data_IF_043538397400
#
_entry.id   IF_043538397400
#
_cell.length_a   1.000
_cell.length_b   1.000
_cell.length_c   1.000
_cell.angle_alpha   90.00
_cell.angle_beta   90.00
_cell.angle_gamma   90.00
#
_symmetry.space_group_name_H-M   'P 1'
#
loop_
_entity.id
_entity.type
_entity.pdbx_description
1 polymer ?
#
# COMPACT_ATOMS: atom_id res chain seq x y z
N UNK A 1 4.13 -1.79 -13.02
CA UNK A 1 2.88 -0.88 -12.53
C UNK A 1 3.16 -0.18 -11.48
N UNK A 2 3.89 -1.11 -10.37
CA UNK A 2 3.96 -0.57 -8.74
C UNK A 2 5.44 0.22 -9.19
N UNK A 3 6.31 -0.42 -9.88
CA UNK A 3 7.78 0.24 -9.72
C UNK A 3 7.61 1.70 -10.14
N UNK A 4 6.46 2.11 -11.15
CA UNK A 4 6.83 3.53 -11.77
C UNK A 4 5.93 4.37 -10.99
N UNK A 5 4.73 3.57 -10.03
CA UNK A 5 4.04 4.38 -8.95
C UNK A 5 4.98 5.14 -7.89
N UNK A 6 6.18 3.83 -7.23
CA UNK A 6 6.91 4.19 -6.25
C UNK A 6 8.16 5.39 -7.05
N UNK A 7 8.43 5.55 -8.25
CA UNK A 7 9.40 6.69 -8.82
C UNK A 7 8.66 7.92 -8.88
N UNK A 8 7.31 7.52 -8.96
CA UNK A 8 6.28 8.84 -8.58
C UNK A 8 6.37 9.93 -7.09
N UNK A 9 6.66 8.84 -6.43
CA UNK A 9 6.20 8.69 -5.10
C UNK A 9 6.54 10.28 -4.47
N UNK A 10 7.62 10.89 -4.36
CA UNK A 10 7.97 12.28 -4.01
C UNK A 10 7.27 13.44 -4.78
N UNK A 11 6.88 12.71 -6.00
CA UNK A 11 6.28 14.03 -6.73
C UNK A 11 4.11 14.08 -5.74
N UNK A 12 3.93 12.69 -5.87
CA UNK A 12 2.69 12.48 -5.32
C UNK A 12 2.46 12.80 -4.33
N UNK A 13 3.40 12.43 -3.23
CA UNK A 13 3.13 12.08 -1.24
C UNK A 13 3.90 13.20 -0.83
N UNK A 14 3.42 14.33 -0.55
CA UNK A 14 4.76 15.60 0.49
C UNK A 14 5.56 14.51 1.51
N UNK A 15 6.64 14.80 1.47
CA UNK A 15 7.75 13.98 1.94
C UNK A 15 8.06 13.10 1.76
N UNK A 16 7.18 11.93 1.14
CA UNK A 16 7.43 10.79 0.70
C UNK A 16 9.09 10.43 1.17
N UNK A 17 9.00 9.40 1.59
CA UNK A 17 10.62 8.58 2.54
C UNK A 17 10.20 7.35 2.49
N UNK A 18 11.43 6.37 2.61
CA UNK A 18 11.56 5.12 3.23
C UNK A 18 10.60 4.02 2.59
N UNK A 19 10.12 4.24 0.50
CA UNK A 19 9.73 3.61 -0.58
C UNK A 19 10.16 2.58 -0.38
N UNK A 20 9.36 1.51 -0.58
CA UNK A 20 9.69 0.30 -0.94
C UNK A 20 8.60 -0.46 -1.90
N UNK A 21 9.68 -1.38 -2.93
CA UNK A 21 8.70 -2.16 -3.76
C UNK A 21 9.06 -3.43 -3.71
N UNK A 22 8.47 -4.51 -3.41
CA UNK A 22 8.97 -5.58 -2.61
C UNK A 22 7.83 -6.72 -3.97
N UNK A 23 8.67 -7.78 -4.57
CA UNK A 23 7.89 -8.71 -5.54
C UNK A 23 7.59 -10.12 -4.53
N UNK A 24 5.97 -10.08 -4.66
CA UNK A 24 4.97 -11.03 -4.06
C UNK A 24 4.01 -11.72 -4.41
N UNK A 25 3.28 -12.42 -3.68
CA UNK A 25 2.56 -13.45 -4.00
C UNK A 25 1.02 -13.09 -3.50
N UNK A 26 0.07 -12.94 -4.39
CA UNK A 26 -1.35 -12.96 -3.54
C UNK A 26 -2.08 -14.34 -4.10
N UNK A 27 -2.63 -15.21 -2.88
CA UNK A 27 -3.48 -16.25 -3.53
C UNK A 27 -2.93 -17.03 -4.68
N UNK A 28 -1.86 -16.97 -4.65
CA UNK A 28 -0.84 -18.07 -5.85
C UNK A 28 -0.40 -17.24 -6.75
N UNK A 29 -0.85 -15.96 -6.87
CA UNK A 29 -0.58 -14.65 -8.21
C UNK A 29 0.54 -13.85 -7.99
N UNK A 30 0.92 -13.87 -9.14
CA UNK A 30 2.27 -12.65 -8.98
C UNK A 30 1.35 -11.29 -8.46
N UNK A 31 2.11 -10.79 -7.56
CA UNK A 31 1.86 -9.30 -6.40
C UNK A 31 2.91 -8.71 -6.40
N UNK A 32 2.65 -6.83 -6.27
CA UNK A 32 3.74 -6.55 -5.47
C UNK A 32 3.32 -5.29 -4.35
N UNK A 33 3.93 -5.73 -3.28
CA UNK A 33 4.04 -4.83 -2.27
C UNK A 33 4.65 -3.33 -2.37
N UNK A 34 4.21 -2.19 -2.17
CA UNK A 34 4.48 -0.72 -1.99
C UNK A 34 4.40 -0.55 -0.87
N UNK A 35 5.41 -0.36 0.10
CA UNK A 35 5.17 0.43 1.29
C UNK A 35 6.26 1.33 1.57
N UNK A 36 5.53 2.48 1.92
CA UNK A 36 6.26 3.98 2.30
C UNK A 36 5.58 4.82 3.74
N UNK A 37 6.45 6.18 3.39
CA UNK A 37 6.21 6.76 4.67
C UNK A 37 5.65 8.17 3.72
N UNK A 38 5.38 9.13 4.36
CA UNK A 38 4.64 10.39 3.92
C UNK A 38 4.36 11.26 4.73
N UNK A 39 3.74 12.68 4.73
CA UNK A 39 3.82 13.39 5.65
C UNK A 39 2.38 13.13 6.29
N UNK A 40 1.38 12.80 5.17
CA UNK A 40 -0.25 12.48 5.55
C UNK A 40 -0.75 14.03 4.59
N UNK A 41 -1.84 14.02 4.59
CA UNK A 41 -2.89 15.33 4.45
C UNK A 41 -2.83 16.37 5.91
N UNK A 42 -3.12 16.94 5.68
CA UNK A 42 -3.75 18.24 6.92
C UNK A 42 -4.46 18.14 7.64
N UNK A 43 -5.54 17.16 7.26
CA UNK A 43 -6.83 16.07 8.44
C UNK A 43 -5.94 15.32 9.28
N UNK A 44 -4.46 14.39 8.67
CA UNK A 44 -4.22 13.45 9.02
C UNK A 44 -3.65 13.67 10.61
N UNK A 45 -2.77 14.64 10.67
CA UNK A 45 -2.54 15.01 11.94
C UNK A 45 -1.24 14.23 12.35
N UNK A 46 -0.19 14.27 11.12
CA UNK A 46 1.41 13.71 10.78
C UNK A 46 1.41 12.68 10.20
N UNK A 47 2.71 12.29 10.34
CA UNK A 47 3.21 11.28 9.01
C UNK A 47 2.35 9.78 9.37
N UNK A 48 2.45 9.11 8.12
CA UNK A 48 1.10 8.24 7.49
C UNK A 48 2.32 6.94 6.53
N UNK A 49 2.24 5.62 7.43
CA UNK A 49 2.75 4.46 6.91
C UNK A 49 1.77 4.16 5.70
N UNK A 50 1.96 3.52 4.79
CA UNK A 50 1.30 3.01 3.55
C UNK A 50 1.67 1.55 3.10
N UNK A 51 0.93 1.00 3.36
CA UNK A 51 1.04 -0.78 2.33
C UNK A 51 0.09 -0.63 1.58
N UNK A 52 0.42 -1.13 -0.21
CA UNK A 52 -0.45 -1.16 -1.05
C UNK A 52 -0.42 -2.80 -1.60
N UNK A 53 -0.55 -3.08 -1.74
CA UNK A 53 -0.42 -4.68 -3.10
C UNK A 53 -1.39 -4.69 -4.05
N UNK A 54 -0.56 -4.66 -4.59
CA UNK A 54 -1.34 -4.63 -6.14
C UNK A 54 -1.13 -6.08 -7.21
N UNK A 55 -2.03 -6.55 -7.36
CA UNK A 55 -1.84 -7.45 -8.32
C UNK A 55 -2.88 -7.64 -9.58
N UNK A 56 -2.89 -8.37 -10.05
CA UNK A 56 -3.90 -8.86 -11.65
C UNK A 56 -4.80 -9.84 -11.60
N UNK A 57 -6.35 -9.89 -11.56
CA UNK A 57 -6.95 -11.46 -11.76
C UNK A 57 -7.93 -10.77 -12.43
N UNK A 58 -7.87 -11.83 -13.73
CA UNK A 58 -9.19 -12.36 -14.16
C UNK A 58 -9.13 -11.14 -15.36
N UNK A 59 -7.97 -10.58 -15.86
CA UNK A 59 -7.87 -9.28 -16.58
C UNK A 59 -8.33 -8.09 -15.65
N UNK A 60 -8.39 -8.01 -14.71
CA UNK A 60 -8.64 -6.76 -13.54
C UNK A 60 -7.50 -6.86 -12.71
N UNK A 61 -7.08 -5.17 -12.61
CA UNK A 61 -6.13 -5.02 -11.68
C UNK A 61 -6.78 -4.59 -10.27
N UNK A 62 -5.79 -5.07 -9.28
CA UNK A 62 -7.06 -4.98 -7.51
C UNK A 62 -5.49 -4.58 -6.85
N UNK A 63 -5.78 -3.09 -6.02
CA UNK A 63 -5.18 -2.28 -5.40
C UNK A 63 -5.66 -2.52 -3.67
N UNK A 64 -5.16 -3.45 -2.67
CA UNK A 64 -5.77 -2.92 -1.38
C UNK A 64 -4.44 -2.44 -1.05
N UNK A 65 -4.75 -1.32 0.06
CA UNK A 65 -4.30 -0.19 0.33
C UNK A 65 -4.70 0.32 1.76
N UNK A 66 -3.32 0.29 2.94
CA UNK A 66 -3.90 1.11 3.81
C UNK A 66 -3.43 2.11 4.18
N UNK A 67 -3.47 3.15 4.76
CA UNK A 67 -2.58 3.96 5.40
C UNK A 67 -2.67 4.81 6.66
N UNK A 68 -2.00 4.80 7.63
CA UNK A 68 -2.39 4.83 9.40
C UNK A 68 -1.06 5.93 9.94
N UNK A 69 -1.46 6.36 10.71
CA UNK A 69 -0.44 7.48 11.28
C UNK A 69 1.19 6.14 11.81
N UNK A 70 1.94 6.65 10.96
CA UNK A 70 3.24 6.18 11.26
C UNK A 70 3.87 5.65 12.75
N UNK A 71 3.41 6.58 13.34
CA UNK A 71 3.57 5.99 15.19
C UNK A 71 2.84 4.50 15.37
N UNK A 72 1.73 4.25 14.79
CA UNK A 72 1.17 3.18 15.16
C UNK A 72 1.49 2.53 14.06
N UNK A 73 2.65 1.82 13.01
CA UNK A 73 2.43 1.13 12.28
C UNK A 73 2.51 -0.35 12.65
N UNK A 74 2.57 -0.67 13.78
CA UNK A 74 1.93 -2.33 13.84
C UNK A 74 0.80 -2.53 14.03
N UNK A 75 0.05 -1.86 14.11
CA UNK A 75 -1.76 -1.74 14.24
C UNK A 75 -1.61 -1.30 12.70
N UNK A 76 -1.41 -0.74 12.01
CA UNK A 76 -1.45 0.01 10.69
C UNK A 76 -1.21 -0.95 9.59
N UNK A 77 -0.17 -2.42 10.07
CA UNK A 77 0.01 -3.41 9.34
C UNK A 77 -1.05 -4.80 9.74
N UNK A 78 -1.27 -4.58 10.97
CA UNK A 78 -2.28 -5.93 10.78
C UNK A 78 -3.73 -5.81 10.50
N UNK A 79 -4.24 -3.96 10.48
CA UNK A 79 -5.27 -3.82 9.63
C UNK A 79 -4.80 -4.41 8.20
N UNK A 80 -3.90 -3.64 7.47
CA UNK A 80 -3.81 -4.07 6.38
C UNK A 80 -3.69 -5.63 5.84
N UNK A 81 -3.46 -6.32 7.02
CA UNK A 81 -3.08 -7.67 6.61
C UNK A 81 -4.99 -8.44 6.87
N UNK A 82 -5.19 -7.67 7.41
CA UNK A 82 -6.81 -8.31 7.37
C UNK A 82 -7.50 -7.84 6.66
N UNK A 83 -7.47 -6.77 6.14
CA UNK A 83 -8.02 -6.27 4.94
C UNK A 83 -7.80 -6.96 3.73
N UNK A 84 -6.81 -7.37 3.47
CA UNK A 84 -6.66 -8.07 2.47
C UNK A 84 -6.73 -9.48 2.16
N UNK A 85 -6.43 -10.42 3.90
CA UNK A 85 -7.55 -11.76 4.13
C UNK A 85 -8.49 -11.62 3.74
N UNK A 86 -9.50 -10.79 4.29
CA UNK A 86 -10.77 -10.15 4.02
C UNK A 86 -11.30 -10.08 2.76
N UNK A 87 -10.55 -9.37 1.33
CA UNK A 87 -11.25 -9.04 0.42
C UNK A 87 -11.47 -10.10 -0.54
N UNK A 88 -12.75 -10.04 -0.95
CA UNK A 88 -13.35 -10.76 -2.26
C UNK A 88 -13.48 -10.31 -3.40
N UNK A 89 -13.19 -10.05 -4.41
CA UNK A 89 -13.23 -9.58 -6.11
C UNK A 89 -14.77 -10.55 -6.11
N UNK A 90 -16.19 -8.91 -6.13
CA UNK A 90 -17.15 -9.50 -6.43
C UNK A 90 -16.94 -9.96 -8.35
N UNK A 91 -17.92 -10.76 -8.21
CA UNK A 91 -17.64 -11.58 -9.72
C UNK A 91 -18.35 -10.17 -10.97
#
# INVERSE_FOLDING_TARGET
MMRKAHKKGPSNYPGYRSGSVTRTTHNGRPAALWTFTWNGAGADGGPRVTYDLSWNENGRMHDVWVSAPAKNRPLGKEYFDRALASFKPTR
#
